data_IF_649090364274
#
_entry.id   IF_649090364274
#
_cell.length_a   1.000
_cell.length_b   1.000
_cell.length_c   1.000
_cell.angle_alpha   90.00
_cell.angle_beta   90.00
_cell.angle_gamma   90.00
#
_symmetry.space_group_name_H-M   'P 1'
#
loop_
_entity.id
_entity.type
_entity.pdbx_description
1 polymer ?
#
# COMPACT_ATOMS: atom_id res chain seq x y z
N UNK A 1 4.84 17.32 -15.05
CA UNK A 1 4.40 16.25 -13.97
C UNK A 1 4.65 14.52 -13.98
N UNK A 2 5.37 14.15 -13.26
CA UNK A 2 5.94 12.47 -13.69
C UNK A 2 4.56 11.71 -12.64
N UNK A 3 3.97 11.09 -13.81
CA UNK A 3 3.08 10.14 -13.40
C UNK A 3 4.04 8.99 -12.57
N UNK A 4 4.13 8.91 -10.74
CA UNK A 4 4.04 8.43 -9.90
C UNK A 4 3.41 7.18 -10.18
N UNK A 5 4.55 6.21 -10.08
CA UNK A 5 4.27 4.38 -10.07
C UNK A 5 2.99 3.58 -8.38
N UNK A 6 1.61 4.41 -8.98
CA UNK A 6 0.56 3.71 -8.44
C UNK A 6 0.60 2.06 -8.71
N UNK A 7 0.62 1.33 -7.25
CA UNK A 7 0.95 -0.45 -7.51
C UNK A 7 -0.05 -0.75 -6.70
N UNK A 8 -1.02 -1.59 -7.53
CA UNK A 8 -2.17 -2.65 -6.60
C UNK A 8 -1.72 -4.09 -7.44
N UNK A 9 -1.22 -4.77 -6.29
CA UNK A 9 -1.17 -5.89 -6.37
C UNK A 9 -2.23 -7.12 -6.33
N UNK A 10 -2.35 -7.79 -7.40
CA UNK A 10 -3.69 -8.50 -6.98
C UNK A 10 -3.34 -10.19 -6.66
N UNK A 11 -2.42 -10.58 -6.33
CA UNK A 11 -1.48 -11.50 -6.06
C UNK A 11 0.07 -11.40 -5.93
N UNK A 12 0.51 -11.96 -5.42
CA UNK A 12 2.03 -11.73 -4.81
C UNK A 12 3.07 -11.66 -6.33
N UNK A 13 2.59 -11.85 -7.41
CA UNK A 13 3.11 -11.76 -8.69
C UNK A 13 2.38 -10.89 -9.70
N UNK A 14 1.04 -10.17 -9.44
CA UNK A 14 0.14 -9.69 -10.17
C UNK A 14 -0.19 -7.99 -10.31
N UNK A 15 0.56 -7.36 -10.60
CA UNK A 15 0.72 -5.76 -10.30
C UNK A 15 0.32 -5.09 -11.63
N UNK A 16 -0.79 -3.91 -11.04
CA UNK A 16 -1.57 -2.93 -11.85
C UNK A 16 -0.03 -1.77 -11.83
N UNK A 17 0.18 -1.27 -12.90
CA UNK A 17 0.96 0.10 -12.84
C UNK A 17 -0.04 1.15 -14.04
N UNK A 18 0.44 2.36 -13.15
CA UNK A 18 0.03 2.89 -14.97
C UNK A 18 1.47 3.76 -15.79
N UNK A 19 2.34 2.88 -15.82
CA UNK A 19 3.57 3.25 -16.88
C UNK A 19 3.90 1.70 -16.82
N UNK A 20 3.83 0.68 -18.04
CA UNK A 20 3.94 -0.60 -18.26
C UNK A 20 5.87 -0.41 -18.61
N UNK A 21 6.09 0.24 -19.39
CA UNK A 21 7.24 0.59 -20.12
C UNK A 21 8.24 0.75 -19.21
N UNK A 22 7.92 1.54 -18.17
CA UNK A 22 9.36 2.04 -16.95
C UNK A 22 9.36 1.14 -16.11
N UNK A 23 8.10 0.42 -15.75
CA UNK A 23 7.90 -0.76 -14.55
C UNK A 23 8.98 -2.22 -15.61
N UNK A 24 8.59 -2.67 -16.38
CA UNK A 24 9.26 -3.71 -16.92
C UNK A 24 10.61 -3.40 -17.05
N UNK A 25 10.97 -2.01 -17.69
CA UNK A 25 12.50 -1.56 -17.65
C UNK A 25 13.34 -1.99 -16.18
N UNK A 26 12.79 -1.43 -15.07
CA UNK A 26 13.03 -1.55 -13.54
C UNK A 26 12.76 -3.20 -13.34
N UNK A 27 11.81 -3.41 -13.57
CA UNK A 27 11.76 -4.96 -13.46
C UNK A 27 13.12 -5.77 -14.34
N UNK A 28 13.10 -5.76 -15.48
CA UNK A 28 13.92 -6.19 -15.70
C UNK A 28 15.47 -5.94 -15.68
N UNK A 29 15.91 -4.39 -14.99
CA UNK A 29 17.21 -4.49 -14.91
C UNK A 29 17.53 -5.02 -13.68
N UNK A 30 16.53 -5.02 -12.49
CA UNK A 30 16.41 -5.13 -10.34
C UNK A 30 16.34 -7.17 -10.45
N UNK A 31 15.34 -7.28 -11.18
CA UNK A 31 14.87 -9.15 -10.71
C UNK A 31 15.25 -9.88 -12.08
N UNK A 32 15.41 -9.51 -13.33
CA UNK A 32 15.90 -10.09 -14.35
C UNK A 32 14.84 -10.95 -15.27
N UNK A 33 13.81 -9.95 -15.73
CA UNK A 33 12.65 -10.49 -15.63
C UNK A 33 11.57 -11.93 -15.40
N UNK A 34 11.20 -11.60 -13.97
CA UNK A 34 10.55 -12.99 -13.55
C UNK A 34 9.47 -13.44 -14.32
N UNK A 35 9.65 -14.46 -14.32
CA UNK A 35 8.33 -15.13 -15.31
C UNK A 35 7.13 -15.40 -14.63
N UNK A 36 7.06 -15.32 -13.04
CA UNK A 36 6.03 -15.47 -12.09
C UNK A 36 5.53 -13.99 -12.14
N UNK A 37 6.11 -13.01 -12.69
CA UNK A 37 5.36 -11.20 -12.38
C UNK A 37 4.78 -10.99 -13.58
N UNK A 38 3.03 -10.67 -13.30
CA UNK A 38 2.42 -10.36 -14.60
C UNK A 38 2.41 -8.48 -14.07
N UNK A 39 2.48 -7.67 -15.35
CA UNK A 39 2.78 -6.23 -15.04
C UNK A 39 1.52 -5.59 -15.82
N UNK A 40 0.27 -5.26 -15.43
CA UNK A 40 -0.86 -4.53 -16.30
C UNK A 40 -1.08 -3.13 -16.24
N UNK A 41 -1.26 -2.43 -17.67
CA UNK A 41 -1.06 -1.06 -17.56
C UNK A 41 -2.71 -0.18 -16.96
N UNK A 42 -2.88 0.48 -15.82
CA UNK A 42 -4.43 0.71 -15.89
C UNK A 42 -4.18 1.75 -14.97
N UNK A 43 -4.90 3.06 -14.91
CA UNK A 43 -5.52 3.63 -13.78
C UNK A 43 -6.32 3.18 -12.88
N UNK A 44 -6.40 3.47 -11.82
CA UNK A 44 -7.46 3.08 -10.62
C UNK A 44 -8.52 4.02 -11.07
N UNK A 45 -8.75 5.35 -11.82
CA UNK A 45 -9.86 5.94 -11.85
C UNK A 45 -10.57 5.51 -13.34
N UNK A 46 -9.51 4.61 -14.08
CA UNK A 46 -10.40 4.67 -15.53
C UNK A 46 -11.18 3.21 -14.80
N UNK A 47 -12.35 3.17 -15.07
CA UNK A 47 -13.30 1.58 -14.67
C UNK A 47 -12.97 0.62 -16.23
N UNK A 48 -13.01 1.00 -17.14
CA UNK A 48 -12.55 0.16 -18.46
C UNK A 48 -11.07 -0.64 -18.72
N UNK A 49 -10.09 0.22 -17.96
CA UNK A 49 -9.05 -0.33 -18.00
C UNK A 49 -8.89 -0.94 -16.72
N UNK A 50 -9.55 -0.77 -15.65
CA UNK A 50 -9.56 -1.78 -14.51
C UNK A 50 -10.56 -3.08 -14.66
N UNK A 51 -11.67 -3.01 -15.23
CA UNK A 51 -12.38 -3.96 -16.11
C UNK A 51 -11.23 -4.96 -16.82
N UNK A 52 -11.15 -4.51 -18.16
CA UNK A 52 -9.94 -5.09 -18.46
C UNK A 52 -8.89 -6.09 -17.79
N UNK A 53 -8.30 -5.08 -16.54
CA UNK A 53 -7.23 -5.38 -16.00
C UNK A 53 -7.66 -7.05 -15.14
N UNK A 54 -9.23 -6.52 -14.47
CA UNK A 54 -9.68 -8.00 -13.94
C UNK A 54 -9.65 -9.07 -14.68
N UNK A 55 -10.39 -9.48 -15.47
CA UNK A 55 -10.42 -10.15 -16.74
C UNK A 55 -9.14 -10.74 -16.91
N UNK A 56 -8.04 -9.92 -17.64
CA UNK A 56 -6.74 -10.61 -17.88
C UNK A 56 -6.19 -11.57 -16.36
N UNK A 57 -6.38 -10.72 -15.12
CA UNK A 57 -6.09 -11.53 -14.21
C UNK A 57 -6.27 -12.72 -13.85
N UNK A 58 -8.11 -12.63 -14.09
CA UNK A 58 -8.79 -13.84 -13.89
C UNK A 58 -8.42 -14.79 -14.97
N UNK A 59 -8.10 -15.00 -15.70
CA UNK A 59 -7.52 -15.71 -16.78
C UNK A 59 -5.89 -16.33 -16.11
N UNK A 60 -5.32 -15.65 -15.95
CA UNK A 60 -3.94 -16.27 -15.50
C UNK A 60 -4.13 -17.10 -13.87
N UNK A 61 -5.28 -16.40 -13.18
CA UNK A 61 -5.20 -16.64 -11.86
C UNK A 61 -6.44 -18.26 -11.71
N UNK A 62 -6.89 -18.53 -12.97
CA UNK A 62 -7.86 -19.63 -12.89
C UNK A 62 -9.18 -19.14 -11.76
N UNK A 63 -9.15 -18.09 -12.40
CA UNK A 63 -11.08 -17.35 -11.36
C UNK A 63 -10.89 -17.42 -10.12
N UNK A 64 -10.00 -17.44 -9.15
CA UNK A 64 -9.86 -17.52 -7.99
C UNK A 64 -8.66 -16.78 -7.38
N UNK A 65 -8.50 -15.89 -6.49
CA UNK A 65 -7.56 -15.09 -5.89
C UNK A 65 -6.64 -15.17 -4.50
N UNK A 66 -6.24 -15.12 -3.88
CA UNK A 66 -5.97 -15.17 -2.27
C UNK A 66 -6.12 -13.71 -1.71
N UNK A 67 -5.45 -12.72 -2.18
CA UNK A 67 -5.01 -11.71 -2.00
C UNK A 67 -5.21 -10.26 -3.03
N UNK A 68 -6.03 -9.23 -2.46
CA UNK A 68 -6.03 -7.74 -3.30
C UNK A 68 -5.43 -7.15 -2.55
N UNK A 69 -4.44 -6.10 -2.87
CA UNK A 69 -3.61 -5.28 -2.19
C UNK A 69 -3.35 -3.82 -2.97
N UNK A 70 -4.40 -3.10 -2.77
CA UNK A 70 -4.28 -1.61 -2.53
C UNK A 70 -2.86 -0.98 -2.22
N UNK A 71 -2.16 -0.24 -2.72
CA UNK A 71 -1.30 0.65 -2.35
C UNK A 71 -0.88 2.00 -3.28
N UNK A 72 -2.75 2.30 -3.83
CA UNK A 72 -2.57 3.08 -4.60
C UNK A 72 -2.68 4.58 -4.23
N UNK A 73 -1.93 5.44 -3.08
CA UNK A 73 -2.03 6.45 -2.75
C UNK A 73 -0.84 7.35 -3.40
N UNK A 74 -1.60 8.60 -4.36
CA UNK A 74 -1.06 10.06 -4.50
C UNK A 74 -0.65 10.89 -3.10
N UNK A 75 0.40 10.96 -2.87
CA UNK A 75 -0.02 12.25 -2.03
C UNK A 75 0.95 13.33 -2.21
N UNK A 76 -0.07 14.28 -2.98
CA UNK A 76 1.32 15.57 -3.26
C UNK A 76 2.22 16.14 -2.11
N UNK A 77 3.14 16.56 -2.71
CA UNK A 77 4.45 16.74 -1.79
C UNK A 77 4.13 18.25 -0.80
N UNK A 78 3.08 19.16 -1.45
CA UNK A 78 2.77 20.42 -0.44
C UNK A 78 1.43 19.62 0.25
N UNK A 79 0.81 18.82 0.43
CA UNK A 79 -0.54 18.04 1.24
C UNK A 79 0.31 17.11 1.97
N UNK A 80 1.52 16.54 2.09
CA UNK A 80 1.82 15.32 2.93
C UNK A 80 1.26 14.60 3.95
N UNK A 81 0.95 15.79 4.61
CA UNK A 81 1.05 15.71 6.29
C UNK A 81 -0.88 16.44 6.74
N UNK A 82 -1.29 16.81 5.82
CA UNK A 82 -2.63 17.37 6.20
C UNK A 82 -3.96 16.10 5.39
N UNK A 83 -3.30 15.24 4.58
CA UNK A 83 -4.19 14.28 3.71
C UNK A 83 -4.06 13.05 3.92
N UNK A 84 -2.87 12.96 5.04
CA UNK A 84 -3.01 11.25 5.20
C UNK A 84 -3.50 10.67 5.92
N UNK A 85 -3.91 11.51 7.32
CA UNK A 85 -5.11 10.88 8.28
C UNK A 85 -6.38 11.27 7.51
N UNK A 86 -6.37 12.02 6.38
CA UNK A 86 -7.66 11.84 5.87
C UNK A 86 -8.02 10.63 5.38
N UNK A 87 -7.24 10.23 4.21
CA UNK A 87 -6.85 9.33 3.32
C UNK A 87 -6.77 8.12 4.26
N UNK A 88 -6.21 7.64 5.35
CA UNK A 88 -5.96 6.45 6.32
C UNK A 88 -7.37 6.25 6.63
N UNK A 89 -8.27 7.65 7.35
CA UNK A 89 -9.33 6.99 7.75
C UNK A 89 -10.87 6.85 7.02
N UNK A 90 -10.40 7.41 5.57
CA UNK A 90 -11.42 6.86 4.64
C UNK A 90 -11.14 5.57 3.96
N UNK A 91 -9.92 4.93 3.85
CA UNK A 91 -9.92 4.02 3.81
C UNK A 91 -10.14 3.02 4.97
N UNK A 92 -9.84 3.41 6.16
CA UNK A 92 -10.42 2.39 7.23
C UNK A 92 -12.08 2.28 7.18
N UNK A 93 -12.94 3.30 7.19
CA UNK A 93 -14.05 3.35 6.78
C UNK A 93 -14.82 2.45 5.76
N UNK A 94 -13.95 2.20 4.81
CA UNK A 94 -14.38 1.62 3.62
C UNK A 94 -13.94 -0.33 3.99
N UNK A 95 -13.11 -0.40 4.94
CA UNK A 95 -12.57 -1.61 5.02
C UNK A 95 -13.57 -2.45 6.07
N UNK A 96 -14.27 -1.02 6.81
CA UNK A 96 -14.99 -1.59 8.25
C UNK A 96 -16.30 -1.95 7.54
N UNK A 97 -16.99 -1.10 6.63
CA UNK A 97 -18.03 -1.57 5.78
C UNK A 97 -17.79 -2.73 4.96
N UNK A 98 -16.81 -3.12 3.98
CA UNK A 98 -16.65 -4.18 3.19
C UNK A 98 -16.66 -5.05 4.11
N UNK A 99 -15.85 -5.39 5.31
CA UNK A 99 -15.84 -6.28 6.02
C UNK A 99 -16.85 -7.06 6.69
N UNK A 100 -18.05 -5.66 6.81
CA UNK A 100 -19.60 -6.24 7.37
C UNK A 100 -20.11 -6.34 6.03
N UNK A 101 -20.14 -6.27 5.21
CA UNK A 101 -20.89 -6.56 4.04
C UNK A 101 -20.86 -8.04 3.55
N UNK A 102 -19.61 -8.19 3.52
CA UNK A 102 -18.83 -9.77 3.03
C UNK A 102 -18.30 -10.66 4.21
N UNK A 103 -18.93 -10.26 5.28
CA UNK A 103 -18.55 -11.51 6.28
C UNK A 103 -19.04 -12.70 6.08
N UNK A 104 -19.73 -12.68 5.87
CA UNK A 104 -20.94 -13.86 4.78
C UNK A 104 -20.11 -14.97 3.91
N UNK A 105 -19.29 -14.29 3.35
CA UNK A 105 -18.83 -14.65 1.72
C UNK A 105 -17.26 -15.09 2.99
N UNK A 106 -16.98 -15.05 3.68
CA UNK A 106 -15.41 -15.49 4.00
C UNK A 106 -14.58 -14.20 3.70
N UNK A 107 -15.06 -13.48 3.40
CA UNK A 107 -13.80 -12.54 2.57
C UNK A 107 -12.81 -11.48 4.10
N UNK A 108 -12.24 -11.44 3.94
CA UNK A 108 -11.54 -10.19 5.04
C UNK A 108 -10.71 -9.29 4.68
N UNK A 109 -11.31 -7.78 5.12
CA UNK A 109 -10.71 -6.12 4.69
C UNK A 109 -10.22 -5.88 5.83
N UNK A 110 -9.31 -5.13 5.46
CA UNK A 110 -8.15 -4.69 6.88
C UNK A 110 -7.89 -3.61 6.21
N UNK A 111 -7.07 -2.41 6.73
CA UNK A 111 -6.48 -1.44 6.54
C UNK A 111 -5.25 -1.69 7.45
N UNK A 112 -3.47 -1.46 6.62
CA UNK A 112 -2.59 -1.28 7.01
C UNK A 112 -2.13 -0.16 6.83
N UNK A 113 -1.35 0.03 8.16
CA UNK A 113 -0.75 1.39 8.41
C UNK A 113 0.76 0.99 7.86
N UNK A 114 1.65 0.78 6.89
CA UNK A 114 3.36 0.56 6.77
C UNK A 114 3.86 1.40 7.85
N UNK A 115 3.19 2.30 8.28
CA UNK A 115 4.44 3.39 9.28
C UNK A 115 5.58 3.90 8.16
N UNK A 116 6.23 4.56 8.67
CA UNK A 116 7.63 5.33 8.00
C UNK A 116 8.31 4.44 6.88
N UNK A 117 8.33 4.73 5.68
CA UNK A 117 9.03 3.79 4.80
C UNK A 117 10.00 4.99 4.18
N UNK A 118 11.11 4.97 4.04
CA UNK A 118 11.62 5.71 3.06
C UNK A 118 12.18 5.03 1.39
N UNK A 119 11.11 5.56 0.91
CA UNK A 119 10.52 5.13 -0.79
C UNK A 119 11.54 5.77 -1.89
N UNK A 120 12.92 6.57 -1.12
CA UNK A 120 13.42 7.75 -1.96
C UNK A 120 12.97 8.79 -2.40
N UNK A 121 12.98 9.44 -1.86
CA UNK A 121 12.74 11.19 -1.73
C UNK A 121 13.80 11.92 -2.95
N UNK A 122 13.26 11.56 -3.63
CA UNK A 122 14.27 12.80 -5.20
C UNK A 122 14.32 14.38 -4.77
N UNK A 123 14.84 15.48 -4.27
CA UNK A 123 14.41 16.58 -3.96
C UNK A 123 15.14 17.17 -2.56
N UNK A 124 15.42 18.18 -2.66
CA UNK A 124 15.75 19.09 -1.54
C UNK A 124 14.39 19.76 -0.90
N UNK A 125 13.68 19.31 0.53
CA UNK A 125 13.09 20.00 1.53
C UNK A 125 13.12 21.46 1.38
N UNK A 126 12.26 22.48 0.94
CA UNK A 126 12.09 24.42 1.35
C UNK A 126 12.21 23.89 2.83
N UNK A 127 12.81 25.47 3.54
CA UNK A 127 13.03 25.66 4.62
C UNK A 127 11.42 25.22 5.77
N UNK A 128 10.12 25.79 4.91
CA UNK A 128 9.09 25.76 5.57
C UNK A 128 8.83 24.27 5.73
N UNK A 129 8.68 22.90 5.14
CA UNK A 129 9.14 21.79 5.08
C UNK A 129 10.03 21.01 6.38
N UNK A 130 11.11 21.48 5.81
CA UNK A 130 12.32 21.41 7.09
C UNK A 130 11.79 21.37 8.72
N UNK A 131 10.71 22.39 8.78
CA UNK A 131 10.08 22.95 10.09
C UNK A 131 9.34 22.13 10.68
N UNK A 132 8.33 21.88 9.64
CA UNK A 132 7.21 20.71 9.56
C UNK A 132 7.99 19.06 10.26
N UNK A 133 8.88 19.24 9.37
CA UNK A 133 9.81 17.80 9.55
C UNK A 133 10.43 17.63 10.85
N UNK A 134 10.75 18.62 11.39
CA UNK A 134 11.14 18.82 12.60
C UNK A 134 10.27 18.81 13.69
N UNK A 135 9.26 19.42 13.81
CA UNK A 135 7.87 19.46 14.50
C UNK A 135 7.34 18.20 14.57
N UNK A 136 7.30 17.24 13.35
CA UNK A 136 6.84 16.04 13.13
C UNK A 136 7.82 14.48 14.22
N UNK A 137 9.38 15.04 13.24
CA UNK A 137 10.23 13.83 14.50
C UNK A 137 10.02 14.22 15.80
N UNK A 138 9.96 15.61 16.16
CA UNK A 138 9.51 16.12 18.09
C UNK A 138 8.38 15.24 18.45
N UNK A 139 7.37 15.21 17.76
CA UNK A 139 5.68 14.27 17.92
C UNK A 139 6.31 12.69 18.03
N UNK A 140 6.96 12.38 16.95
CA UNK A 140 7.47 10.85 16.92
C UNK A 140 8.50 10.39 18.14
N UNK A 141 9.36 11.33 18.19
CA UNK A 141 10.21 10.83 19.36
C UNK A 141 9.30 10.63 21.20
N UNK A 142 8.47 11.82 21.34
CA UNK A 142 7.57 11.85 22.31
C UNK A 142 6.85 10.72 22.50
N UNK A 143 6.20 9.87 21.22
CA UNK A 143 5.06 8.73 20.62
C UNK A 143 5.85 7.56 20.89
N UNK A 144 7.05 7.35 20.30
CA UNK A 144 7.49 6.05 20.16
C UNK A 144 9.12 6.69 20.40
N UNK A 145 9.78 7.29 21.51
CA UNK A 145 11.48 7.05 22.00
C UNK A 145 12.11 5.78 21.23
N UNK A 146 11.65 4.86 20.96
CA UNK A 146 12.45 3.54 20.37
C UNK A 146 12.37 3.82 18.60
N UNK A 147 11.44 4.50 18.44
CA UNK A 147 11.47 4.75 16.69
C UNK A 147 13.40 5.23 16.57
N UNK A 148 14.07 4.56 16.11
CA UNK A 148 15.19 4.72 14.70
C UNK A 148 15.21 5.19 13.80
N UNK A 149 13.98 5.60 13.04
CA UNK A 149 14.00 6.00 11.93
C UNK A 149 12.86 5.30 10.95
N UNK A 150 13.19 5.47 9.30
CA UNK A 150 11.66 4.96 8.40
C UNK A 150 12.70 3.45 8.55
N UNK A 151 11.91 2.66 7.85
CA UNK A 151 12.12 1.32 7.38
C UNK A 151 12.39 1.20 6.13
N UNK A 152 13.15 0.06 5.58
CA UNK A 152 13.35 0.34 3.95
C UNK A 152 12.29 -0.19 3.41
N UNK A 153 11.86 -0.18 2.10
CA UNK A 153 10.42 -0.61 1.27
C UNK A 153 10.61 -2.14 1.65
N UNK A 154 11.82 -2.71 1.32
CA UNK A 154 11.70 -4.34 1.51
C UNK A 154 11.30 -4.56 3.37
N UNK A 155 11.74 -4.09 4.40
CA UNK A 155 11.50 -4.55 5.62
C UNK A 155 9.99 -4.19 5.71
N UNK A 156 9.47 -2.88 4.90
CA UNK A 156 7.96 -3.09 5.48
C UNK A 156 7.18 -3.98 4.65
N UNK A 157 7.28 -4.51 3.13
CA UNK A 157 6.76 -5.08 2.73
C UNK A 157 6.68 -6.37 3.91
N UNK A 158 7.74 -7.18 4.06
CA UNK A 158 7.67 -7.74 4.38
C UNK A 158 6.82 -8.31 5.59
N UNK A 159 6.92 -7.21 6.72
CA UNK A 159 5.80 -6.65 7.94
C UNK A 159 5.04 -6.79 7.56
N UNK A 160 4.52 -6.18 6.60
CA UNK A 160 2.65 -6.04 6.24
C UNK A 160 2.68 -7.53 5.54
N UNK A 161 3.82 -8.58 5.21
CA UNK A 161 3.14 -9.69 4.66
C UNK A 161 3.12 -10.46 5.73
N UNK A 162 3.66 -10.19 6.63
CA UNK A 162 3.79 -10.85 8.49
C UNK A 162 2.04 -10.79 8.71
N UNK A 163 1.47 -9.53 8.84
CA UNK A 163 0.37 -9.41 8.98
C UNK A 163 -0.69 -9.57 8.38
N UNK A 164 -0.67 -9.97 6.93
CA UNK A 164 -1.68 -10.11 6.32
C UNK A 164 -1.67 -11.93 6.00
N UNK A 165 -0.55 -12.53 6.13
CA UNK A 165 -0.39 -14.00 6.64
C UNK A 165 -1.15 -14.43 8.05
N UNK A 166 -1.01 -13.58 8.68
CA UNK A 166 -1.36 -13.96 10.36
C UNK A 166 -2.64 -14.00 10.73
N UNK A 167 -3.55 -13.13 9.74
CA UNK A 167 -4.88 -12.19 9.62
C UNK A 167 -5.82 -13.81 9.49
N UNK A 168 -6.97 -13.34 10.63
CA UNK A 168 -8.52 -14.48 9.72
C UNK A 168 -9.53 -13.88 10.08
N UNK A 169 -10.79 -14.55 9.70
CA UNK A 169 -12.06 -13.96 10.15
C UNK A 169 -11.95 -14.47 11.35
N UNK A 170 -11.89 -15.37 12.12
CA UNK A 170 -11.35 -16.46 13.38
C UNK A 170 -10.89 -15.34 14.53
N UNK A 171 -9.76 -15.04 14.53
CA UNK A 171 -8.88 -14.04 15.23
C UNK A 171 -9.49 -12.55 15.32
N UNK A 172 -10.72 -12.27 14.34
CA UNK A 172 -11.34 -11.16 14.50
C UNK A 172 -10.94 -9.93 13.75
N UNK A 173 -9.81 -10.46 12.68
CA UNK A 173 -8.71 -9.22 12.46
C UNK A 173 -9.46 -8.75 10.84
N UNK A 174 -10.54 -8.69 10.61
CA UNK A 174 -10.99 -7.93 9.64
C UNK A 174 -12.00 -6.82 10.74
N UNK A 175 -12.05 -5.65 9.40
CA UNK A 175 -12.27 -3.82 9.62
C UNK A 175 -12.25 -3.59 10.53
N UNK A 176 -10.93 -3.91 11.35
CA UNK A 176 -10.03 -3.00 12.21
C UNK A 176 -8.75 -2.73 11.18
N UNK A 177 -8.35 -1.15 11.15
CA UNK A 177 -7.31 -0.71 10.84
C UNK A 177 -6.12 -1.67 12.10
N UNK A 178 -5.13 -1.64 11.23
CA UNK A 178 -3.67 -1.89 12.34
C UNK A 178 -2.25 -1.24 11.32
N UNK A 179 -1.25 -1.18 12.34
CA UNK A 179 0.06 -1.12 12.07
C UNK A 179 0.63 -2.69 11.05
N UNK A 180 1.78 -2.33 10.62
CA UNK A 180 2.25 -3.34 10.63
C UNK A 180 3.44 -4.07 11.75
N UNK A 181 2.79 -3.86 12.37
CA UNK A 181 3.20 -4.89 13.95
C UNK A 181 1.53 -5.66 13.90
N UNK A 182 0.40 -5.48 13.26
CA UNK A 182 -1.02 -5.90 13.80
C UNK A 182 -1.67 -5.32 14.79
N UNK A 183 -1.32 -4.39 15.48
CA UNK A 183 -1.61 -4.22 16.63
C UNK A 183 -2.08 -2.41 16.50
N UNK A 184 -2.42 -1.40 17.01
CA UNK A 184 -2.70 -0.21 17.71
C UNK A 184 -1.29 0.81 17.70
N UNK A 185 -0.12 0.12 17.93
CA UNK A 185 1.51 1.20 17.56
C UNK A 185 1.64 1.36 16.33
N UNK A 186 1.85 3.20 16.17
CA UNK A 186 1.87 3.34 14.86
C UNK A 186 3.36 3.57 14.23
N UNK A 187 4.48 3.02 15.32
CA UNK A 187 5.71 3.55 15.11
C UNK A 187 6.29 2.23 15.52
#
# INVERSE_FOLDING_TARGET
MTKKHQLVSINPNNSLVRNKAATDKKLAEELGSPNNVHIFEADITDYNALKGAVEAVSEIAEGSLDYVIETAGLIALWSQWDAVDVLEAGTSVLAAKFAARYAKEGVLFMSICSGSVDSGFEGELTEEQKEKVTKLRSQIVNYAPHFTGPSTPVDSAKAVLKVINEASLEKGSSGAPVSKFGNKQWM
#
